data_IF_059890349067
#
_entry.id   IF_059890349067
#
_cell.length_a   1.000
_cell.length_b   1.000
_cell.length_c   1.000
_cell.angle_alpha   90.00
_cell.angle_beta   90.00
_cell.angle_gamma   90.00
#
_symmetry.space_group_name_H-M   'P 1'
#
loop_
_entity.id
_entity.type
_entity.pdbx_description
1 polymer ?
#
# COMPACT_ATOMS: atom_id res chain seq x y z
N UNK A 1 -6.55 1.28 -10.32
CA UNK A 1 -5.53 0.75 -9.42
C UNK A 1 -5.32 -0.14 -9.12
N UNK A 2 -3.88 -0.47 -9.69
CA UNK A 2 -3.11 -2.11 -9.16
C UNK A 2 -3.50 -2.34 -8.06
N UNK A 3 -3.11 -1.77 -7.17
CA UNK A 3 -3.35 -2.25 -5.32
C UNK A 3 -4.21 -1.91 -4.91
N UNK A 4 -4.60 -2.55 -3.82
CA UNK A 4 -5.94 -2.48 -2.79
C UNK A 4 -5.48 -2.41 -1.57
N UNK A 5 -6.93 -2.11 -0.69
CA UNK A 5 -6.20 -2.06 0.92
C UNK A 5 -6.05 -3.41 1.22
N UNK A 6 -5.30 -3.83 1.96
CA UNK A 6 -4.94 -5.55 2.37
C UNK A 6 -3.71 -6.10 1.28
N UNK A 7 -3.45 -5.40 0.39
CA UNK A 7 -2.09 -6.17 -0.15
C UNK A 7 -0.93 -5.83 0.06
N UNK A 8 0.23 -6.41 0.22
CA UNK A 8 1.39 -6.82 0.32
C UNK A 8 1.60 -5.99 -0.74
N UNK A 9 2.83 -5.00 -0.29
CA UNK A 9 3.63 -4.26 -1.20
C UNK A 9 5.01 -3.83 -0.82
N UNK A 10 5.58 -3.14 -2.10
CA UNK A 10 6.80 -3.15 -1.97
C UNK A 10 7.08 -1.48 -2.77
N UNK A 11 7.79 -0.67 -1.49
CA UNK A 11 8.01 0.85 -2.97
C UNK A 11 9.41 0.63 -3.12
N UNK A 12 8.91 0.48 -4.46
CA UNK A 12 10.17 0.87 -5.62
C UNK A 12 10.68 2.27 -5.93
N UNK A 13 10.56 2.92 -5.52
CA UNK A 13 10.90 4.66 -5.47
C UNK A 13 10.74 5.62 -4.62
N UNK A 14 11.77 6.22 -4.40
CA UNK A 14 11.66 7.31 -3.34
C UNK A 14 12.56 7.06 -2.43
N UNK A 15 12.25 8.29 -0.95
CA UNK A 15 13.00 7.98 0.67
C UNK A 15 13.05 6.43 1.03
N UNK A 16 12.19 5.99 0.60
CA UNK A 16 11.35 4.41 1.51
C UNK A 16 11.70 3.56 0.15
N UNK A 17 12.67 3.58 -1.06
CA UNK A 17 12.74 2.50 -1.86
C UNK A 17 13.34 1.33 -1.12
N UNK A 18 12.60 0.18 -1.51
CA UNK A 18 13.18 -1.21 -0.63
C UNK A 18 12.16 -1.72 0.80
N UNK A 19 11.27 -0.74 1.12
CA UNK A 19 10.50 -1.04 2.35
C UNK A 19 9.22 -1.49 1.86
N UNK A 20 8.94 -2.58 2.41
CA UNK A 20 7.61 -3.60 2.57
C UNK A 20 6.39 -3.22 3.73
N UNK A 21 5.19 -3.27 3.48
CA UNK A 21 4.49 -3.10 3.74
C UNK A 21 3.14 -3.46 3.29
N UNK A 22 2.22 -3.46 4.19
CA UNK A 22 0.33 -3.83 3.72
C UNK A 22 -0.13 -2.59 3.81
N UNK A 23 -1.29 -2.59 2.71
CA UNK A 23 -2.04 -0.78 2.41
C UNK A 23 -2.92 -1.14 3.54
N UNK A 24 -3.34 0.03 4.24
CA UNK A 24 -3.94 0.43 5.30
C UNK A 24 -4.96 1.18 4.51
N UNK A 25 -4.93 1.90 3.05
CA UNK A 25 -6.35 2.55 2.60
C UNK A 25 -5.56 2.86 1.66
N UNK A 26 -6.41 3.11 -0.03
CA UNK A 26 -6.41 3.46 -0.77
C UNK A 26 -7.24 4.77 -1.33
N UNK A 27 -6.60 5.91 -1.89
CA UNK A 27 -7.20 6.62 -2.13
C UNK A 27 -7.06 6.68 -3.85
N UNK A 28 -8.23 5.77 -4.37
CA UNK A 28 -8.23 5.99 -5.92
C UNK A 28 -8.30 7.56 -6.15
N UNK A 29 -9.13 8.49 -5.91
CA UNK A 29 -9.63 9.52 -6.37
C UNK A 29 -8.22 10.50 -6.20
N UNK A 30 -6.82 10.22 -5.51
CA UNK A 30 -5.97 11.03 -5.62
C UNK A 30 -4.55 9.97 -6.05
N UNK A 31 -5.27 8.58 -6.40
CA UNK A 31 -3.82 8.14 -6.86
C UNK A 31 -2.84 7.34 -5.45
N UNK A 32 -3.24 7.82 -4.44
CA UNK A 32 -2.36 7.29 -3.50
C UNK A 32 -3.01 6.21 -2.68
N UNK A 33 -1.84 5.36 -1.64
CA UNK A 33 -2.11 4.55 -0.68
C UNK A 33 -1.34 4.71 -0.10
N UNK A 34 -1.65 4.40 1.69
CA UNK A 34 -1.65 4.55 2.86
C UNK A 34 -0.67 3.09 3.29
N UNK A 35 0.18 2.92 3.40
CA UNK A 35 1.20 1.83 3.72
C UNK A 35 1.31 1.58 5.44
N UNK A 36 1.53 0.54 5.78
CA UNK A 36 1.87 0.21 7.60
C UNK A 36 3.22 0.56 7.30
N UNK A 37 3.70 1.22 8.03
CA UNK A 37 5.33 1.87 8.24
C UNK A 37 6.11 2.72 7.84
N UNK A 38 5.13 2.74 6.39
CA UNK A 38 6.10 3.54 5.48
C UNK A 38 5.73 4.98 5.09
N UNK A 39 6.76 5.50 4.87
CA UNK A 39 6.60 7.16 4.22
C UNK A 39 6.05 7.94 5.41
N UNK A 40 6.64 7.67 7.00
CA UNK A 40 6.60 7.93 8.14
C UNK A 40 7.06 9.54 8.20
N UNK A 41 5.84 10.18 8.85
CA UNK A 41 5.94 11.80 8.87
C UNK A 41 5.70 12.16 10.28
N UNK A 42 6.36 13.24 11.07
CA UNK A 42 6.04 13.58 12.38
C UNK A 42 5.13 14.64 11.93
N UNK A 43 4.09 14.90 12.90
CA UNK A 43 2.68 15.11 12.60
C UNK A 43 2.53 16.00 13.94
N UNK A 44 2.14 17.39 14.15
CA UNK A 44 2.46 18.00 15.00
C UNK A 44 0.63 17.84 15.49
N UNK A 45 0.05 17.64 16.44
CA UNK A 45 -1.08 17.64 17.07
C UNK A 45 -1.57 18.90 17.92
N UNK A 46 -2.39 19.07 17.80
CA UNK A 46 -3.10 20.91 18.77
C UNK A 46 -3.39 20.30 19.92
N UNK A 47 -3.25 20.70 20.95
CA UNK A 47 -4.22 20.31 22.43
C UNK A 47 -5.85 20.22 22.20
N UNK A 48 -6.58 19.74 22.26
CA UNK A 48 -7.82 19.03 22.39
C UNK A 48 -8.08 18.65 23.57
N UNK A 49 -9.81 18.66 23.98
CA UNK A 49 -10.01 17.69 25.23
C UNK A 49 -9.58 16.40 25.44
N UNK A 50 -9.49 15.26 23.86
CA UNK A 50 -9.21 13.92 24.43
C UNK A 50 -7.68 14.28 24.62
N UNK A 51 -6.82 15.10 23.86
CA UNK A 51 -5.75 15.38 24.09
C UNK A 51 -5.30 16.73 24.46
N UNK A 52 -5.43 17.18 25.84
CA UNK A 52 -5.07 18.47 26.37
C UNK A 52 -3.39 18.88 26.19
N UNK A 53 -2.28 17.71 26.13
CA UNK A 53 -1.08 18.43 26.12
C UNK A 53 -0.77 18.65 24.71
N UNK A 54 -1.78 18.08 23.77
CA UNK A 54 -1.22 17.92 22.18
C UNK A 54 0.30 16.94 22.10
N UNK A 55 0.87 17.67 21.33
CA UNK A 55 2.21 16.82 21.16
C UNK A 55 2.59 16.50 19.54
N UNK A 56 3.53 15.40 19.66
CA UNK A 56 4.00 15.16 17.77
C UNK A 56 4.03 13.13 17.95
N UNK A 57 3.68 13.33 16.93
CA UNK A 57 3.62 11.24 16.54
C UNK A 57 3.48 11.23 15.33
N UNK A 58 3.98 9.88 15.11
CA UNK A 58 4.78 9.70 13.90
C UNK A 58 3.65 9.20 13.01
N UNK A 59 3.30 9.52 11.96
CA UNK A 59 2.46 8.72 10.98
C UNK A 59 2.40 8.20 9.44
N UNK A 60 1.80 8.04 9.14
CA UNK A 60 2.03 7.46 7.86
C UNK A 60 1.56 8.42 6.97
N UNK A 61 2.40 8.83 5.58
CA UNK A 61 1.74 9.49 5.19
C UNK A 61 1.33 8.90 3.77
N UNK A 62 0.19 9.18 2.71
CA UNK A 62 -0.06 8.85 1.52
C UNK A 62 1.60 8.73 0.54
N UNK A 63 1.57 7.69 -0.29
CA UNK A 63 2.08 7.18 -1.47
C UNK A 63 1.57 7.21 -2.39
N UNK A 64 2.16 8.29 -3.60
CA UNK A 64 1.68 7.72 -4.90
C UNK A 64 1.61 6.56 -5.30
N UNK A 65 0.94 5.89 -5.84
CA UNK A 65 0.24 4.54 -6.15
C UNK A 65 1.11 4.08 -7.18
N UNK A 66 1.81 5.35 -8.08
CA UNK A 66 2.96 4.79 -8.85
C UNK A 66 4.60 4.38 -8.34
N UNK A 67 4.44 4.42 -6.93
CA UNK A 67 6.17 4.24 -6.25
C UNK A 67 5.81 2.74 -5.86
N UNK A 68 4.85 2.31 -5.65
CA UNK A 68 4.64 0.93 -5.43
C UNK A 68 4.22 -0.03 -6.17
N UNK A 69 4.26 -1.29 -5.73
CA UNK A 69 4.58 -2.34 -6.65
C UNK A 69 3.92 -3.69 -5.65
N UNK A 70 2.85 -4.52 -6.15
CA UNK A 70 2.27 -5.77 -5.43
C UNK A 70 3.55 -6.65 -5.56
N UNK A 71 3.19 -7.26 -3.99
CA UNK A 71 4.40 -8.29 -3.58
C UNK A 71 3.86 -9.70 -4.13
N UNK A 72 3.97 -11.03 -4.71
CA UNK A 72 3.76 -12.13 -5.75
C UNK A 72 3.44 -13.34 -3.77
N UNK A 73 2.59 -13.53 -3.59
CA UNK A 73 2.45 -14.37 -2.62
C UNK A 73 3.48 -15.52 -2.48
N UNK A 74 3.89 -16.15 -3.73
CA UNK A 74 4.49 -16.87 -3.98
C UNK A 74 6.04 -17.05 -3.56
N UNK A 75 6.07 -15.99 -4.34
CA UNK A 75 7.88 -15.46 -4.46
C UNK A 75 8.73 -14.74 -3.36
N UNK A 76 7.43 -13.69 -2.84
CA UNK A 76 7.67 -12.67 -2.06
C UNK A 76 8.51 -11.79 -2.72
N UNK A 77 8.80 -11.26 -4.03
CA UNK A 77 9.38 -10.28 -4.98
C UNK A 77 7.77 -9.57 -5.27
N UNK A 78 8.67 -8.46 -5.88
CA UNK A 78 7.76 -8.16 -6.37
C UNK A 78 7.54 -8.40 -7.74
N UNK A 79 6.18 -8.01 -8.24
CA UNK A 79 5.48 -8.72 -9.66
C UNK A 79 4.42 -7.68 -10.29
N UNK A 80 4.05 -7.99 -11.44
CA UNK A 80 3.08 -6.58 -12.27
C UNK A 80 1.75 -7.10 -11.77
N UNK A 81 1.05 -6.88 -11.84
CA UNK A 81 -0.27 -7.26 -12.03
C UNK A 81 -0.95 -7.75 -13.21
N UNK A 82 -1.46 -8.65 -13.57
CA UNK A 82 -2.31 -8.99 -14.70
C UNK A 82 -3.87 -9.36 -14.21
N UNK A 83 -4.53 -9.83 -15.18
CA UNK A 83 -5.92 -10.29 -14.77
C UNK A 83 -6.16 -11.06 -15.61
N UNK A 84 -7.19 -12.37 -15.23
CA UNK A 84 -8.06 -13.63 -15.48
C UNK A 84 -9.09 -13.59 -14.87
N UNK A 85 -10.11 -14.04 -16.14
CA UNK A 85 -11.45 -15.07 -15.69
C UNK A 85 -11.64 -15.86 -14.95
N UNK A 86 -12.56 -16.17 -14.03
CA UNK A 86 -11.98 -16.91 -13.26
C UNK A 86 -13.15 -17.04 -12.76
N UNK A 87 -14.03 -17.71 -12.74
CA UNK A 87 -15.67 -18.35 -12.29
C UNK A 87 -16.61 -16.86 -12.98
N UNK A 88 -16.68 -16.24 -13.82
CA UNK A 88 -17.01 -14.90 -14.66
C UNK A 88 -16.81 -14.06 -13.70
N UNK A 89 -15.21 -14.06 -13.32
CA UNK A 89 -15.10 -12.64 -12.08
C UNK A 89 -13.85 -12.59 -12.86
N UNK A 90 -13.55 -11.05 -12.64
CA UNK A 90 -12.42 -10.51 -13.51
C UNK A 90 -11.34 -10.77 -12.47
N UNK A 91 -10.65 -11.12 -11.86
CA UNK A 91 -9.17 -11.62 -10.85
C UNK A 91 -7.42 -11.04 -11.12
N UNK A 92 -7.14 -10.28 -10.27
CA UNK A 92 -5.80 -10.06 -10.48
C UNK A 92 -5.01 -11.24 -10.45
N UNK A 93 -3.60 -11.10 -10.88
CA UNK A 93 -2.75 -12.29 -10.93
C UNK A 93 -1.43 -11.34 -10.32
N UNK A 94 -0.66 -12.60 -9.98
CA UNK A 94 0.67 -11.74 -10.11
C UNK A 94 1.53 -12.61 -11.48
N UNK A 95 1.82 -11.88 -12.06
CA UNK A 95 2.51 -12.18 -13.48
C UNK A 95 3.90 -13.40 -13.66
N UNK A 96 4.55 -12.86 -12.41
CA UNK A 96 5.65 -13.43 -11.77
C UNK A 96 5.05 -14.93 -11.65
N UNK A 97 4.25 -15.66 -10.90
CA UNK A 97 4.02 -16.70 -10.80
C UNK A 97 2.50 -17.40 -11.06
N UNK A 98 2.07 -16.45 -11.53
CA UNK A 98 0.38 -16.92 -11.90
C UNK A 98 -0.15 -17.24 -10.89
N UNK A 99 -0.14 -16.64 -9.69
CA UNK A 99 -0.92 -16.68 -7.91
C UNK A 99 -1.89 -15.97 -8.52
N UNK A 100 -3.30 -16.24 -7.71
CA UNK A 100 -4.12 -15.19 -7.90
C UNK A 100 -3.88 -14.63 -6.46
N UNK A 101 -3.85 -12.78 -6.94
CA UNK A 101 -3.94 -11.54 -5.78
C UNK A 101 -5.53 -11.79 -4.87
N UNK A 102 -6.34 -11.80 -5.73
CA UNK A 102 -7.67 -11.95 -5.43
C UNK A 102 -8.62 -12.88 -5.14
N UNK A 103 -8.68 -13.08 -3.96
CA UNK A 103 -9.57 -14.36 -3.50
C UNK A 103 -10.84 -14.19 -2.91
#
# INVERSE_FOLDING_TARGET
MHVKKGDKVMVISGKDKGKQGTILAAFPKKDRVLIEGVNMVKKHSKPTQANPQGGISNQEAPIHVSNVMPLDPKTGEVTRVGYKVEDGKKVRVAKKSGQVLDK
#
